data_IF_985891503912
#
_entry.id   IF_985891503912
#
_cell.length_a   1.000
_cell.length_b   1.000
_cell.length_c   1.000
_cell.angle_alpha   90.00
_cell.angle_beta   90.00
_cell.angle_gamma   90.00
#
_symmetry.space_group_name_H-M   'P 1'
#
loop_
_entity.id
_entity.type
_entity.pdbx_description
1 polymer ?
#
# COMPACT_ATOMS: atom_id res chain seq x y z
N UNK A 1 30.06 -19.98 -34.49
CA UNK A 1 30.98 -19.27 -33.44
C UNK A 1 30.63 -18.54 -32.66
N UNK A 2 30.59 -17.21 -33.72
CA UNK A 2 30.56 -15.85 -33.44
C UNK A 2 29.35 -15.51 -32.79
N UNK A 3 28.59 -16.15 -33.34
CA UNK A 3 26.74 -15.77 -33.12
C UNK A 3 26.44 -16.11 -31.29
N UNK A 4 27.11 -17.44 -30.83
CA UNK A 4 26.64 -18.36 -30.03
C UNK A 4 27.47 -17.36 -29.17
N UNK A 5 28.49 -17.03 -29.47
CA UNK A 5 29.32 -15.93 -28.72
C UNK A 5 28.68 -14.61 -27.78
N UNK A 6 27.80 -13.94 -28.82
CA UNK A 6 27.31 -13.06 -28.69
C UNK A 6 25.75 -13.45 -27.98
N UNK A 7 25.23 -14.33 -27.86
CA UNK A 7 24.07 -14.84 -27.38
C UNK A 7 24.60 -15.03 -25.98
N UNK A 8 25.46 -16.10 -25.75
CA UNK A 8 25.89 -16.86 -24.39
C UNK A 8 26.58 -14.91 -23.36
N UNK A 9 26.82 -13.97 -24.06
CA UNK A 9 27.67 -12.69 -23.70
C UNK A 9 25.73 -11.54 -23.11
N UNK A 10 24.65 -11.53 -23.93
CA UNK A 10 23.84 -10.78 -23.85
C UNK A 10 23.01 -12.07 -22.54
N UNK A 11 22.81 -13.12 -22.50
CA UNK A 11 22.23 -13.74 -21.46
C UNK A 11 23.27 -13.75 -20.38
N UNK A 12 24.56 -13.68 -20.20
CA UNK A 12 25.29 -13.08 -19.20
C UNK A 12 25.04 -11.93 -18.26
N UNK A 13 24.79 -11.14 -19.22
CA UNK A 13 24.25 -9.75 -18.78
C UNK A 13 22.94 -9.21 -18.01
N UNK A 14 22.23 -10.10 -18.78
CA UNK A 14 20.45 -10.09 -18.49
C UNK A 14 20.62 -10.96 -16.94
N UNK A 15 21.66 -11.64 -16.85
CA UNK A 15 21.15 -12.79 -15.39
C UNK A 15 22.32 -11.85 -14.37
N UNK A 16 22.65 -10.76 -14.71
CA UNK A 16 23.34 -9.98 -13.30
C UNK A 16 22.31 -9.41 -12.00
N UNK A 17 21.96 -9.63 -10.82
CA UNK A 17 21.25 -9.48 -10.09
C UNK A 17 21.27 -8.02 -10.26
N UNK A 18 20.39 -7.43 -10.39
CA UNK A 18 20.23 -6.02 -10.34
C UNK A 18 19.86 -5.59 -9.13
N UNK A 19 20.17 -4.81 -8.02
CA UNK A 19 19.61 -4.56 -6.67
C UNK A 19 18.42 -3.59 -6.61
N UNK A 20 17.47 -4.15 -6.92
CA UNK A 20 16.20 -3.47 -6.62
C UNK A 20 15.79 -2.73 -5.35
N UNK A 21 15.84 -1.66 -5.35
CA UNK A 21 15.86 -0.60 -4.01
C UNK A 21 14.08 -0.97 -3.69
N UNK A 22 13.57 -2.03 -3.76
CA UNK A 22 11.99 -2.37 -2.97
C UNK A 22 12.15 -1.97 -1.80
N UNK A 23 11.58 -1.05 -1.68
CA UNK A 23 11.29 -0.86 0.21
C UNK A 23 10.32 -1.82 0.40
N UNK A 24 10.32 -2.24 1.75
CA UNK A 24 9.57 -2.97 2.52
C UNK A 24 8.36 -2.14 3.12
N UNK A 25 7.06 -2.63 3.14
CA UNK A 25 6.17 -2.20 3.64
C UNK A 25 5.71 -2.53 5.17
N UNK A 26 5.51 -1.43 6.50
CA UNK A 26 4.93 -2.31 7.65
C UNK A 26 3.90 -1.60 7.73
N UNK A 27 3.22 -1.72 9.12
CA UNK A 27 2.11 -1.43 9.81
C UNK A 27 1.82 -1.23 11.07
N UNK A 28 1.57 0.07 11.31
CA UNK A 28 1.53 -0.04 12.92
C UNK A 28 -0.11 0.53 13.12
N UNK A 29 -0.56 0.09 14.24
CA UNK A 29 -1.89 0.79 15.19
C UNK A 29 -2.25 1.72 15.67
N UNK A 30 -3.10 2.65 15.29
CA UNK A 30 -3.39 4.32 15.75
C UNK A 30 -4.31 4.11 16.76
N UNK A 31 -4.72 3.50 18.16
CA UNK A 31 -5.84 3.53 18.72
C UNK A 31 -5.86 4.88 19.98
N UNK A 32 -4.94 5.76 19.38
CA UNK A 32 -5.82 7.09 20.89
C UNK A 32 -5.73 8.24 20.10
N UNK A 33 -5.32 8.27 19.08
CA UNK A 33 -6.04 9.76 17.71
C UNK A 33 -7.36 9.39 17.82
N UNK A 34 -7.27 11.12 17.61
CA UNK A 34 -9.27 11.18 17.20
C UNK A 34 -8.84 11.15 15.49
N UNK A 35 -10.13 10.06 15.45
CA UNK A 35 -10.57 9.61 13.77
C UNK A 35 -11.72 10.51 13.60
N UNK A 36 -11.71 11.49 13.00
CA UNK A 36 -12.81 11.64 12.30
C UNK A 36 -13.49 11.16 10.69
N UNK A 37 -14.65 10.78 10.96
CA UNK A 37 -15.06 9.93 9.95
C UNK A 37 -16.50 11.20 9.12
N UNK A 38 -16.03 11.46 7.82
CA UNK A 38 -17.62 12.20 7.57
C UNK A 38 -18.26 11.39 5.69
N UNK A 39 -19.84 11.31 6.03
CA UNK A 39 -20.32 10.58 4.51
C UNK A 39 -20.89 11.56 3.88
N UNK A 40 -20.96 11.36 2.21
CA UNK A 40 -21.49 12.16 1.72
C UNK A 40 -22.37 11.64 0.80
N UNK A 41 -23.36 12.51 0.59
CA UNK A 41 -24.60 11.90 -0.01
C UNK A 41 -24.99 12.57 -0.95
N UNK A 42 -25.35 12.44 -1.97
CA UNK A 42 -26.50 13.60 -3.35
C UNK A 42 -27.86 13.90 -2.54
N UNK A 43 -28.39 14.57 -3.27
CA UNK A 43 -29.49 15.18 -2.79
C UNK A 43 -30.84 14.13 -2.36
N UNK A 44 -30.51 13.10 -3.36
CA UNK A 44 -31.27 11.94 -3.39
C UNK A 44 -31.32 11.06 -2.19
N UNK A 45 -30.23 10.91 -1.48
CA UNK A 45 -29.39 9.61 -0.71
C UNK A 45 -28.66 9.37 -0.96
N UNK A 46 -28.60 9.05 -2.07
CA UNK A 46 -27.42 8.14 -2.55
C UNK A 46 -25.82 8.58 -2.64
N UNK A 47 -25.06 7.68 -1.81
CA UNK A 47 -23.64 7.71 -1.51
C UNK A 47 -22.87 8.34 -2.05
N UNK A 48 -22.24 9.31 -1.87
CA UNK A 48 -20.70 10.04 -3.01
C UNK A 48 -20.18 8.97 -3.30
N UNK A 49 -19.94 7.51 -4.15
CA UNK A 49 -19.31 6.61 -3.97
C UNK A 49 -18.05 6.84 -4.79
N UNK A 50 -16.64 6.80 -3.60
CA UNK A 50 -15.32 6.94 -4.86
C UNK A 50 -14.89 8.33 -5.21
N UNK A 51 -15.20 9.24 -4.46
CA UNK A 51 -15.39 10.65 -5.05
C UNK A 51 -14.30 11.28 -4.88
N UNK A 52 -13.52 11.91 -5.58
CA UNK A 52 -12.32 12.54 -4.76
C UNK A 52 -12.78 13.20 -3.67
N UNK A 53 -11.60 13.37 -2.80
CA UNK A 53 -11.53 14.32 -1.32
C UNK A 53 -10.54 14.51 -0.86
N UNK A 54 -10.49 16.54 -0.85
CA UNK A 54 -9.33 17.17 -0.30
C UNK A 54 -9.53 17.37 1.13
N UNK A 55 -8.82 17.13 2.08
CA UNK A 55 -8.69 18.26 3.10
C UNK A 55 -7.73 18.91 3.55
N UNK A 56 -8.43 20.37 3.73
CA UNK A 56 -7.10 21.24 4.25
C UNK A 56 -7.04 21.53 5.89
N UNK A 57 -6.48 21.54 6.13
CA UNK A 57 -5.89 22.35 7.48
C UNK A 57 -6.54 23.24 8.22
N UNK A 58 -6.52 23.82 9.40
CA UNK A 58 -7.42 24.98 9.27
C UNK A 58 -6.28 26.33 9.59
N UNK A 59 -4.64 25.98 9.04
CA UNK A 59 -3.72 26.86 9.10
C UNK A 59 -3.18 27.41 7.24
N UNK A 60 -4.15 25.75 6.61
CA UNK A 60 -3.53 26.11 5.18
C UNK A 60 -4.93 25.13 4.62
N UNK A 61 -4.98 26.38 3.58
CA UNK A 61 -6.12 26.17 2.75
C UNK A 61 -5.99 26.14 1.32
N UNK A 62 -4.59 26.08 0.62
CA UNK A 62 -3.73 26.02 -0.11
C UNK A 62 -3.47 24.40 -0.69
N UNK A 63 -2.65 24.00 0.73
CA UNK A 63 -1.90 22.69 0.10
C UNK A 63 -3.10 21.16 1.84
N UNK A 64 -3.20 20.74 0.38
CA UNK A 64 -4.05 19.40 1.43
C UNK A 64 -3.38 19.13 2.16
N UNK A 65 -4.13 18.76 3.29
CA UNK A 65 -3.55 18.01 4.45
C UNK A 65 -3.34 16.28 4.38
N UNK A 66 -4.54 16.14 3.23
CA UNK A 66 -4.90 14.92 2.96
C UNK A 66 -5.55 14.32 1.62
N UNK A 67 -5.70 13.79 0.87
CA UNK A 67 -6.29 13.49 -0.42
C UNK A 67 -6.74 12.13 -0.13
N UNK A 68 -7.73 11.74 -1.33
CA UNK A 68 -8.39 10.08 -1.76
C UNK A 68 -9.75 10.12 -1.93
N UNK A 69 -10.27 9.07 -1.82
CA UNK A 69 -11.46 8.89 -2.36
C UNK A 69 -12.52 8.33 -1.42
N UNK A 70 -13.70 8.97 -1.27
CA UNK A 70 -14.63 7.77 0.05
C UNK A 70 -14.85 6.39 -0.52
N UNK A 71 -15.35 5.40 -0.28
CA UNK A 71 -15.75 4.27 0.42
C UNK A 71 -16.93 4.46 -0.67
N UNK A 72 -17.10 2.93 -1.09
CA UNK A 72 -18.71 2.57 -1.40
C UNK A 72 -19.76 3.08 -0.43
N UNK A 73 -19.56 3.09 0.61
CA UNK A 73 -20.70 4.14 1.18
C UNK A 73 -20.40 5.64 1.33
N UNK A 74 -19.84 6.12 0.47
CA UNK A 74 -19.47 7.53 0.79
C UNK A 74 -18.55 8.43 1.75
N UNK A 75 -18.01 7.21 2.45
CA UNK A 75 -16.94 7.52 3.94
C UNK A 75 -16.21 8.46 3.62
N UNK A 76 -15.27 9.12 4.11
CA UNK A 76 -13.70 9.21 4.20
C UNK A 76 -13.40 9.41 5.82
N UNK A 77 -12.15 9.02 5.63
CA UNK A 77 -11.92 8.97 7.63
C UNK A 77 -10.35 9.70 7.39
N UNK A 78 -10.07 10.65 8.21
CA UNK A 78 -8.82 11.30 8.73
C UNK A 78 -8.43 11.37 10.28
N UNK A 79 -7.11 11.44 10.12
CA UNK A 79 -6.62 11.54 11.32
C UNK A 79 -6.13 13.35 11.44
N UNK A 80 -7.29 13.93 12.14
CA UNK A 80 -6.36 15.71 12.55
C UNK A 80 -5.38 15.63 13.17
N UNK A 81 -4.58 16.33 12.84
CA UNK A 81 -2.97 16.56 13.65
C UNK A 81 -3.14 17.59 14.53
N UNK A 82 -4.59 18.53 14.86
CA UNK A 82 -4.84 19.76 15.42
C UNK A 82 -6.48 20.05 15.58
N UNK A 83 -6.64 20.97 16.79
CA UNK A 83 -8.11 21.06 16.55
C UNK A 83 -7.85 23.08 15.85
N UNK A 84 -9.49 23.03 15.43
CA UNK A 84 -9.77 23.78 14.03
C UNK A 84 -10.56 24.33 13.48
N UNK A 85 -11.12 24.70 12.34
CA UNK A 85 -12.05 24.37 11.20
C UNK A 85 -10.61 23.39 10.06
N UNK A 86 -11.36 22.79 9.50
CA UNK A 86 -10.91 21.74 8.43
C UNK A 86 -11.67 22.41 7.31
N UNK A 87 -10.85 22.49 6.32
CA UNK A 87 -11.66 22.63 4.71
C UNK A 87 -12.07 20.85 4.56
N UNK A 88 -13.11 20.96 3.80
CA UNK A 88 -13.48 20.12 3.10
C UNK A 88 -13.68 19.53 1.70
N UNK A 89 -13.26 19.45 0.48
CA UNK A 89 -14.26 19.03 -0.84
C UNK A 89 -14.05 17.87 -1.14
N UNK A 90 -15.01 17.61 -1.73
CA UNK A 90 -15.61 16.29 -2.50
C UNK A 90 -16.09 16.82 -3.95
N UNK A 91 -15.67 16.07 -4.79
CA UNK A 91 -15.90 16.06 -6.08
C UNK A 91 -16.07 14.86 -6.72
N UNK A 92 -17.32 14.38 -7.87
CA UNK A 92 -17.76 13.09 -8.37
C UNK A 92 -16.64 13.53 -9.80
N UNK A 93 -16.64 14.19 -10.23
CA UNK A 93 -15.77 14.65 -11.43
C UNK A 93 -16.86 14.16 -12.28
N UNK A 94 -17.80 14.64 -12.40
CA UNK A 94 -19.08 14.80 -13.03
C UNK A 94 -19.80 16.56 -12.62
N UNK A 95 -19.19 16.95 -11.92
CA UNK A 95 -19.80 18.33 -11.59
C UNK A 95 -20.59 18.25 -10.80
N UNK A 96 -20.81 17.34 -9.57
CA UNK A 96 -20.89 17.56 -8.49
C UNK A 96 -20.48 17.72 -7.45
N UNK A 97 -20.04 18.39 -6.45
CA UNK A 97 -19.16 19.17 -5.38
C UNK A 97 -20.27 19.13 -3.83
N UNK A 98 -19.15 19.45 -3.00
CA UNK A 98 -19.24 19.58 -1.73
C UNK A 98 -18.02 20.13 -0.80
N UNK A 99 -18.76 21.30 -0.60
CA UNK A 99 -17.28 22.31 0.13
C UNK A 99 -17.81 22.11 0.91
N UNK A 100 -17.43 22.00 2.38
CA UNK A 100 -17.73 22.20 3.83
C UNK A 100 -16.49 22.12 4.83
N UNK A 101 -16.84 23.04 6.08
CA UNK A 101 -15.61 23.00 6.82
C UNK A 101 -16.40 22.14 8.29
N UNK A 102 -15.40 21.46 8.70
CA UNK A 102 -15.70 21.09 10.52
C UNK A 102 -14.77 20.86 11.44
N UNK A 103 -15.90 21.89 12.08
CA UNK A 103 -14.64 22.23 13.64
C UNK A 103 -14.16 20.87 14.56
N UNK A 104 -12.83 20.81 14.56
CA UNK A 104 -12.33 20.20 15.45
C UNK A 104 -12.14 20.39 16.88
N UNK A 105 -12.60 20.27 17.91
CA UNK A 105 -12.42 20.55 19.05
C UNK A 105 -10.93 19.23 19.80
N UNK A 106 -10.79 19.89 20.62
CA UNK A 106 -9.37 19.15 21.79
C UNK A 106 -10.07 17.79 21.56
N UNK A 107 -8.92 16.66 21.70
CA UNK A 107 -9.44 15.48 22.55
C UNK A 107 -9.64 15.69 23.81
N UNK A 108 -10.73 15.59 24.66
CA UNK A 108 -11.00 15.54 26.35
C UNK A 108 -11.35 14.05 26.13
N UNK A 109 -10.52 13.20 26.14
CA UNK A 109 -9.73 11.48 26.93
C UNK A 109 -11.39 11.24 27.56
N UNK A 110 -12.38 10.31 26.88
CA UNK A 110 -13.75 9.96 28.12
C UNK A 110 -13.12 8.53 27.90
N UNK A 111 -12.16 7.68 28.74
CA UNK A 111 -12.48 5.94 29.17
C UNK A 111 -12.35 5.35 28.21
N UNK A 112 -11.25 4.69 28.28
CA UNK A 112 -10.45 3.23 28.01
C UNK A 112 -11.76 1.94 27.47
N UNK A 113 -12.29 2.24 26.20
CA UNK A 113 -12.37 0.57 25.49
C UNK A 113 -11.52 0.20 24.48
N UNK A 114 -10.19 -0.62 25.14
CA UNK A 114 -9.53 -1.45 23.81
C UNK A 114 -10.18 -2.60 23.51
N UNK A 115 -10.39 -2.52 22.13
CA UNK A 115 -10.86 -3.57 21.78
C UNK A 115 -9.29 -4.47 21.09
N UNK A 116 -9.43 -5.39 22.08
CA UNK A 116 -8.29 -6.62 22.11
C UNK A 116 -8.41 -7.46 20.59
N UNK A 117 -7.76 -6.68 19.65
CA UNK A 117 -7.83 -8.04 18.46
C UNK A 117 -6.39 -8.62 18.50
N UNK A 118 -5.75 -9.38 18.79
CA UNK A 118 -4.80 -10.34 18.63
C UNK A 118 -4.91 -10.92 17.25
N UNK A 119 -4.27 -10.54 16.60
CA UNK A 119 -3.79 -10.89 15.40
C UNK A 119 -2.31 -11.40 15.01
N UNK A 120 -1.95 -12.47 15.44
CA UNK A 120 -1.10 -13.00 14.81
C UNK A 120 -0.73 -13.29 13.21
N UNK A 121 -0.35 -12.88 12.30
CA UNK A 121 -0.16 -13.42 10.97
C UNK A 121 0.89 -13.65 10.83
N UNK A 122 1.23 -14.55 10.73
CA UNK A 122 2.57 -15.64 10.60
C UNK A 122 3.29 -14.96 9.02
N UNK A 123 4.03 -14.48 8.12
CA UNK A 123 4.32 -14.16 7.28
C UNK A 123 5.77 -15.31 6.88
N UNK A 124 5.53 -16.80 6.75
CA UNK A 124 6.39 -17.87 6.69
C UNK A 124 7.42 -17.47 5.81
N UNK A 125 7.38 -16.50 4.83
CA UNK A 125 8.21 -16.33 3.43
C UNK A 125 9.49 -14.97 4.20
N UNK A 126 8.53 -14.54 5.24
CA UNK A 126 9.26 -13.19 6.06
C UNK A 126 10.89 -13.84 6.58
N UNK A 127 10.12 -14.72 7.92
CA UNK A 127 11.17 -15.42 8.64
C UNK A 127 11.70 -16.37 7.91
N UNK A 128 11.75 -16.54 6.56
CA UNK A 128 12.80 -17.76 6.19
C UNK A 128 14.20 -17.09 5.96
N UNK A 129 14.93 -17.52 7.00
CA UNK A 129 16.59 -17.83 6.85
C UNK A 129 16.96 -17.58 5.77
N UNK A 130 17.73 -16.51 5.81
CA UNK A 130 18.06 -15.87 4.57
C UNK A 130 19.26 -17.20 3.64
N UNK A 131 19.62 -18.16 5.19
CA UNK A 131 20.61 -19.48 4.31
C UNK A 131 19.64 -20.46 3.55
N UNK A 132 18.39 -20.58 4.27
CA UNK A 132 17.64 -21.24 3.46
C UNK A 132 17.17 -21.12 1.90
N UNK A 133 16.77 -19.36 1.44
CA UNK A 133 16.83 -19.31 0.06
C UNK A 133 18.47 -19.22 -0.33
N UNK A 134 19.21 -19.16 0.37
CA UNK A 134 20.67 -19.23 -0.89
C UNK A 134 20.65 -20.91 -0.99
N UNK A 135 20.65 -21.64 -0.36
CA UNK A 135 20.62 -23.53 -0.64
C UNK A 135 19.33 -23.74 -1.45
N UNK A 136 18.66 -22.99 -0.95
CA UNK A 136 16.79 -23.70 -2.02
C UNK A 136 17.38 -23.01 -3.62
N UNK A 137 17.71 -21.41 -3.72
CA UNK A 137 18.35 -21.37 -4.90
C UNK A 137 19.17 -22.28 -5.70
N UNK A 138 20.44 -23.02 -5.07
CA UNK A 138 21.59 -23.29 -5.06
C UNK A 138 21.38 -24.64 -5.65
N UNK A 139 20.44 -25.78 -5.04
CA UNK A 139 19.48 -26.62 -5.15
C UNK A 139 18.59 -26.74 -6.56
N UNK A 140 17.83 -25.19 -6.95
CA UNK A 140 17.01 -25.82 -8.19
C UNK A 140 18.30 -25.47 -8.91
N UNK A 141 19.31 -24.30 -9.12
CA UNK A 141 20.01 -24.29 -10.29
C UNK A 141 20.82 -25.99 -10.25
N UNK A 142 21.57 -26.58 -9.56
CA UNK A 142 21.84 -27.74 -9.37
C UNK A 142 21.11 -28.41 -10.65
N UNK A 143 20.08 -28.73 -9.88
CA UNK A 143 18.41 -29.89 -10.90
C UNK A 143 18.62 -29.29 -12.00
N UNK A 144 18.51 -28.46 -12.34
CA UNK A 144 18.37 -27.75 -13.98
C UNK A 144 19.62 -28.12 -14.76
N UNK A 145 20.91 -28.08 -14.47
CA UNK A 145 21.75 -28.05 -15.02
C UNK A 145 21.98 -29.53 -14.76
N UNK A 146 21.77 -30.52 -14.03
CA UNK A 146 22.03 -31.64 -14.14
C UNK A 146 20.79 -32.86 -14.99
N UNK A 147 19.54 -32.11 -15.17
CA UNK A 147 18.59 -32.63 -15.94
C UNK A 147 19.01 -32.17 -17.24
N UNK A 148 19.45 -30.89 -17.93
CA UNK A 148 19.88 -30.55 -18.62
C UNK A 148 20.90 -31.49 -19.87
N UNK A 149 21.79 -32.16 -18.94
CA UNK A 149 23.39 -33.36 -18.92
C UNK A 149 22.53 -33.96 -19.49
N UNK A 150 21.83 -34.60 -18.97
CA UNK A 150 21.04 -36.16 -19.01
C UNK A 150 20.11 -35.96 -20.34
N UNK A 151 18.98 -35.02 -20.61
CA UNK A 151 18.36 -35.00 -21.52
C UNK A 151 19.27 -34.75 -23.01
N UNK A 152 20.57 -34.10 -22.66
CA UNK A 152 21.28 -34.53 -23.77
C UNK A 152 21.85 -35.50 -24.02
N UNK A 153 22.48 -36.35 -23.13
CA UNK A 153 22.37 -38.17 -23.58
C UNK A 153 21.44 -39.07 -23.64
N UNK A 154 20.18 -38.96 -23.50
CA UNK A 154 19.26 -39.96 -24.21
C UNK A 154 19.00 -39.13 -25.36
N UNK A 155 19.25 -38.93 -26.51
CA UNK A 155 19.05 -38.64 -27.82
C UNK A 155 20.13 -38.49 -29.11
N UNK A 156 20.98 -40.04 -28.45
CA UNK A 156 21.88 -40.73 -29.49
C UNK A 156 21.63 -41.77 -29.59
#
# INVERSE_FOLDING_TARGET
MKTFTCLFFVLFVLALPVVAAAHGTDYSLVMEEQVIAVKFFYSDKEPMRYSEVLIFSPENNEVEYQNGRTDQEGRFAFCPNKPGMWGIKVNDGMGHAVNTTITVNPLTVPGEKTPNVTQKKKNLFAESSMWLRIFFGLSLLLNIFWGLQTWKGNHK
#
